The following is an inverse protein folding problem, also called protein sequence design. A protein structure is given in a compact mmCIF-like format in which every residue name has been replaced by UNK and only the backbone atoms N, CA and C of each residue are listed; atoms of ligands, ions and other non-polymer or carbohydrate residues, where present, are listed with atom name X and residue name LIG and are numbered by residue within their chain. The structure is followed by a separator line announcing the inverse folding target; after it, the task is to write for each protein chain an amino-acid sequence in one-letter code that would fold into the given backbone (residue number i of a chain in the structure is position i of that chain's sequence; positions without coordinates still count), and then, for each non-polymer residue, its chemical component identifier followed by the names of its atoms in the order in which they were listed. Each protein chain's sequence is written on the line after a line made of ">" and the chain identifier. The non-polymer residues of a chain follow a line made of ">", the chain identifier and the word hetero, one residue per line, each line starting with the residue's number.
data_IF_887240035419
#
_entry.id   IF_887240035419
#
_cell.length_a   1.000
_cell.length_b   1.000
_cell.length_c   1.000
_cell.angle_alpha   90.00
_cell.angle_beta   90.00
_cell.angle_gamma   90.00
#
_symmetry.space_group_name_H-M   'P 1'
#
loop_
_entity.id
_entity.type
_entity.pdbx_description
1 polymer ?
#
# COMPACT_ATOMS: atom_id res chain seq x y z
N UNK A 1 -11.41 -53.41 29.70
CA UNK A 1 -9.71 -53.99 29.76
C UNK A 1 -9.52 -54.50 28.40
N UNK A 2 -9.96 -55.40 27.61
CA UNK A 2 -9.63 -55.67 26.65
C UNK A 2 -9.75 -54.70 24.78
N UNK A 3 -10.60 -53.43 25.25
CA UNK A 3 -10.85 -52.19 23.91
C UNK A 3 -9.41 -51.48 24.05
N UNK A 4 -9.03 -51.60 25.03
CA UNK A 4 -7.33 -49.95 25.17
C UNK A 4 -6.21 -50.84 24.96
N UNK A 5 -6.10 -52.25 24.89
CA UNK A 5 -4.90 -52.35 24.14
C UNK A 5 -5.00 -52.44 22.54
N UNK A 6 -6.08 -52.66 22.07
CA UNK A 6 -6.44 -53.01 20.76
C UNK A 6 -6.03 -51.68 19.73
N UNK A 7 -6.28 -50.47 20.99
CA UNK A 7 -6.39 -49.32 20.13
C UNK A 7 -4.73 -48.61 20.42
N UNK A 8 -4.06 -49.18 21.26
CA UNK A 8 -2.66 -48.54 21.34
C UNK A 8 -1.69 -49.44 20.55
N UNK A 9 -2.49 -50.87 20.56
CA UNK A 9 -1.95 -51.40 19.21
C UNK A 9 -2.28 -51.26 17.62
N UNK A 10 -3.38 -50.41 17.56
CA UNK A 10 -2.94 -49.96 15.93
C UNK A 10 -2.60 -48.87 16.27
N UNK A 11 -2.00 -47.60 17.00
CA UNK A 11 -1.53 -46.69 16.86
C UNK A 11 0.15 -46.25 16.77
N UNK A 12 0.40 -47.62 17.27
CA UNK A 12 2.20 -48.17 17.31
C UNK A 12 2.58 -48.34 16.13
N UNK A 13 1.78 -49.24 15.23
CA UNK A 13 1.51 -49.81 14.39
C UNK A 13 1.67 -48.77 12.96
N UNK A 14 0.79 -47.56 13.22
CA UNK A 14 1.00 -46.51 12.52
C UNK A 14 1.76 -45.33 12.74
N UNK A 15 2.31 -45.27 13.41
CA UNK A 15 3.51 -44.88 14.11
C UNK A 15 4.94 -44.99 13.23
N UNK A 16 4.61 -46.91 13.66
CA UNK A 16 5.82 -47.21 12.92
C UNK A 16 5.86 -47.36 11.21
N UNK A 17 4.96 -46.91 10.42
CA UNK A 17 4.36 -47.27 9.38
C UNK A 17 4.84 -45.99 8.56
N UNK A 18 4.12 -44.46 9.10
CA UNK A 18 4.94 -43.32 8.79
C UNK A 18 6.20 -43.18 9.22
N UNK A 19 6.65 -43.91 9.99
CA UNK A 19 7.73 -43.76 10.31
C UNK A 19 8.96 -44.38 9.33
N UNK A 20 8.54 -45.25 8.85
CA UNK A 20 9.25 -46.36 7.42
C UNK A 20 9.45 -45.45 6.42
N UNK A 21 7.72 -45.35 6.48
CA UNK A 21 7.30 -43.96 4.91
C UNK A 21 8.46 -42.74 5.10
N UNK A 22 8.76 -42.27 6.40
CA UNK A 22 9.32 -41.10 6.12
C UNK A 22 10.88 -41.23 5.89
N UNK A 23 11.44 -42.41 7.15
CA UNK A 23 12.88 -42.76 6.43
C UNK A 23 13.03 -43.52 4.66
N UNK A 24 11.71 -44.12 4.18
CA UNK A 24 11.97 -44.63 2.69
C UNK A 24 11.85 -43.22 1.92
N UNK A 25 10.82 -42.41 2.10
CA UNK A 25 11.00 -41.05 1.43
C UNK A 25 12.38 -39.83 1.92
N UNK A 26 13.05 -40.11 2.88
CA UNK A 26 14.29 -39.32 3.13
C UNK A 26 15.47 -39.79 2.22
N UNK A 27 15.63 -41.54 2.49
CA UNK A 27 16.48 -42.33 1.10
C UNK A 27 16.23 -42.00 0.17
N UNK A 28 15.22 -42.55 -0.97
CA UNK A 28 14.74 -41.93 -1.66
C UNK A 28 15.28 -40.07 -2.08
N UNK A 29 14.84 -39.32 -1.01
CA UNK A 29 15.78 -38.16 -1.20
C UNK A 29 17.00 -37.43 -0.80
N UNK A 30 17.70 -38.31 -0.29
CA UNK A 30 19.12 -38.93 -0.39
C UNK A 30 19.91 -39.26 -1.48
N UNK A 31 19.39 -39.96 -2.26
CA UNK A 31 19.62 -40.81 -3.50
C UNK A 31 19.07 -39.39 -4.73
N UNK A 32 18.35 -39.06 -4.79
CA UNK A 32 17.90 -37.62 -5.60
C UNK A 32 19.10 -36.50 -6.10
N UNK A 33 20.42 -37.19 -6.65
CA UNK A 33 21.25 -36.67 -7.66
C UNK A 33 21.80 -35.92 -7.14
N UNK A 34 23.06 -36.17 -6.58
CA UNK A 34 24.19 -35.68 -6.58
C UNK A 34 24.47 -35.18 -7.69
N UNK A 35 25.16 -33.64 -8.02
CA UNK A 35 25.26 -33.63 -9.17
C UNK A 35 26.47 -34.23 -9.63
N UNK A 36 26.58 -34.33 -11.15
CA UNK A 36 27.77 -35.27 -11.82
C UNK A 36 29.11 -34.48 -11.52
N UNK A 37 30.36 -35.12 -11.16
CA UNK A 37 31.42 -34.13 -11.65
C UNK A 37 32.04 -33.38 -12.87
N UNK A 38 31.34 -34.43 -13.97
CA UNK A 38 32.05 -34.27 -15.07
C UNK A 38 30.63 -33.05 -15.90
N UNK A 39 29.71 -32.29 -15.12
CA UNK A 39 28.81 -31.34 -15.63
C UNK A 39 28.92 -30.31 -14.82
N UNK A 40 29.15 -29.05 -15.64
CA UNK A 40 29.32 -27.64 -14.97
C UNK A 40 27.65 -27.14 -15.39
N UNK A 41 27.45 -26.17 -14.80
CA UNK A 41 25.93 -25.48 -14.35
C UNK A 41 26.27 -24.04 -14.10
N UNK A 42 25.72 -23.28 -14.95
CA UNK A 42 25.83 -21.56 -14.51
C UNK A 42 24.52 -21.21 -15.09
N UNK A 43 24.18 -19.67 -14.07
CA UNK A 43 22.64 -19.08 -14.84
C UNK A 43 23.00 -17.82 -14.60
N UNK A 44 21.76 -17.10 -15.61
CA UNK A 44 21.78 -16.11 -15.85
C UNK A 44 20.81 -15.22 -15.67
N UNK A 45 20.46 -14.41 -14.69
CA UNK A 45 19.13 -13.78 -14.99
C UNK A 45 19.43 -12.72 -16.02
N UNK A 46 18.19 -12.80 -17.32
CA UNK A 46 18.46 -11.78 -17.96
C UNK A 46 18.36 -9.82 -17.82
N UNK A 47 17.11 -10.10 -17.14
CA UNK A 47 16.92 -8.64 -16.35
C UNK A 47 17.69 -8.34 -14.97
N UNK A 48 18.59 -8.77 -14.43
CA UNK A 48 18.96 -8.67 -13.03
C UNK A 48 18.66 -9.54 -11.80
N UNK A 49 18.75 -8.64 -10.95
CA UNK A 49 18.37 -9.51 -9.61
C UNK A 49 17.04 -9.26 -9.24
N UNK A 50 16.48 -8.63 -9.80
CA UNK A 50 14.90 -7.98 -9.51
C UNK A 50 13.84 -8.81 -10.19
N UNK A 51 13.17 -9.38 -9.04
CA UNK A 51 11.68 -10.32 -9.22
C UNK A 51 10.39 -9.32 -9.15
N UNK A 52 9.99 -8.63 -10.02
CA UNK A 52 8.73 -7.76 -10.06
C UNK A 52 7.51 -9.06 -10.22
N UNK A 53 6.34 -8.69 -9.42
CA UNK A 53 4.80 -8.95 -9.16
C UNK A 53 4.45 -9.20 -10.74
N UNK A 54 4.00 -10.03 -10.96
CA UNK A 54 2.90 -9.98 -12.45
C UNK A 54 3.58 -10.01 -13.24
N UNK A 55 5.30 -9.78 -13.62
CA UNK A 55 6.06 -9.57 -14.60
C UNK A 55 6.56 -11.14 -15.08
N UNK A 56 6.74 -11.10 -16.69
CA UNK A 56 7.86 -12.30 -16.82
C UNK A 56 9.34 -11.61 -16.29
N UNK A 57 9.62 -12.81 -15.30
CA UNK A 57 11.32 -12.81 -14.94
C UNK A 57 11.68 -14.47 -16.00
N UNK A 58 13.11 -13.73 -16.18
CA UNK A 58 13.54 -14.71 -17.81
C UNK A 58 14.84 -14.78 -16.92
N UNK A 59 15.63 -16.06 -17.25
CA UNK A 59 16.95 -16.98 -16.82
C UNK A 59 17.50 -17.85 -18.40
N UNK A 60 18.80 -18.01 -17.91
CA UNK A 60 19.54 -18.55 -19.16
C UNK A 60 19.81 -19.52 -18.44
N UNK A 61 20.40 -21.10 -18.39
CA UNK A 61 20.45 -21.96 -17.98
C UNK A 61 21.75 -22.44 -18.94
N UNK A 62 22.97 -21.95 -18.57
CA UNK A 62 24.26 -22.74 -19.61
C UNK A 62 24.59 -24.58 -18.64
N UNK A 63 24.14 -25.16 -19.45
CA UNK A 63 24.84 -26.48 -19.10
C UNK A 63 25.88 -27.19 -19.58
N UNK A 64 27.26 -26.99 -19.46
CA UNK A 64 28.68 -27.71 -19.81
C UNK A 64 28.90 -29.01 -19.94
N UNK A 65 29.06 -29.91 -20.97
CA UNK A 65 29.48 -30.94 -20.52
C UNK A 65 30.86 -31.56 -20.66
N UNK A 66 31.52 -31.53 -19.88
CA UNK A 66 33.18 -32.07 -19.58
C UNK A 66 33.21 -33.33 -19.70
N UNK A 67 32.48 -33.94 -19.51
CA UNK A 67 33.05 -36.18 -19.52
C UNK A 67 32.95 -36.13 -21.05
N UNK A 68 33.41 -37.52 -20.93
CA UNK A 68 33.63 -38.20 -22.41
C UNK A 68 32.40 -38.70 -22.58
N UNK A 69 31.23 -38.90 -21.64
CA UNK A 69 30.09 -39.71 -22.76
C UNK A 69 28.98 -38.06 -22.71
N UNK A 70 27.77 -38.55 -23.57
CA UNK A 70 26.65 -37.64 -23.75
C UNK A 70 25.99 -37.41 -22.60
N UNK A 71 25.42 -36.59 -21.93
CA UNK A 71 24.27 -36.44 -21.04
C UNK A 71 22.85 -35.94 -21.74
N UNK A 72 22.11 -37.02 -21.21
CA UNK A 72 20.66 -35.98 -21.94
C UNK A 72 19.65 -35.34 -20.58
N UNK A 73 19.68 -33.30 -21.17
CA UNK A 73 19.26 -32.69 -19.78
C UNK A 73 17.62 -33.30 -19.50
N UNK A 74 16.82 -34.04 -19.25
CA UNK A 74 15.55 -34.23 -19.27
C UNK A 74 15.07 -33.16 -18.67
N UNK A 75 14.70 -32.43 -17.40
CA UNK A 75 13.81 -31.46 -16.85
C UNK A 75 14.79 -30.12 -15.83
N UNK A 76 13.62 -29.31 -16.35
CA UNK A 76 14.59 -27.99 -15.63
C UNK A 76 13.22 -27.57 -14.30
N UNK A 77 12.97 -27.58 -13.22
CA UNK A 77 12.40 -27.83 -12.00
C UNK A 77 12.26 -25.82 -11.20
N UNK A 78 11.94 -24.94 -11.53
CA UNK A 78 12.14 -23.88 -10.69
C UNK A 78 10.74 -24.05 -9.65
N UNK A 79 10.73 -23.43 -8.39
CA UNK A 79 10.06 -23.56 -7.35
C UNK A 79 10.45 -22.72 -6.08
N UNK A 80 9.22 -21.85 -5.97
CA UNK A 80 9.75 -20.75 -4.37
C UNK A 80 8.96 -21.92 -3.39
N UNK A 81 9.92 -21.49 -2.05
CA UNK A 81 9.22 -22.03 -0.82
C UNK A 81 8.02 -21.00 -0.44
N UNK A 82 7.27 -21.65 -0.21
CA UNK A 82 5.85 -21.60 0.27
C UNK A 82 5.49 -20.44 -0.23
N UNK A 83 4.16 -20.09 -1.13
CA UNK A 83 3.38 -21.29 -1.19
C UNK A 83 3.98 -22.01 -2.47
N UNK A 84 4.14 -23.36 -2.21
CA UNK A 84 5.03 -24.47 -2.51
C UNK A 84 4.42 -24.01 -4.19
N UNK A 85 5.01 -23.51 -5.43
CA UNK A 85 4.38 -23.19 -6.76
C UNK A 85 5.56 -24.63 -7.74
N UNK A 86 5.27 -25.52 -8.32
CA UNK A 86 6.17 -26.14 -8.93
C UNK A 86 6.18 -25.99 -10.50
N UNK A 87 7.40 -25.66 -10.91
CA UNK A 87 7.25 -25.12 -12.37
C UNK A 87 8.25 -25.85 -12.98
N UNK A 88 7.84 -27.25 -13.95
CA UNK A 88 8.85 -27.87 -14.61
C UNK A 88 8.80 -27.99 -15.82
N UNK A 89 10.23 -27.27 -16.92
CA UNK A 89 10.07 -27.56 -18.42
C UNK A 89 10.75 -28.55 -18.50
N UNK A 90 10.13 -29.86 -19.18
CA UNK A 90 10.54 -30.79 -19.86
C UNK A 90 11.70 -30.67 -21.14
N UNK A 91 12.77 -30.65 -21.13
CA UNK A 91 13.65 -30.40 -21.92
C UNK A 91 14.50 -31.61 -23.11
N UNK A 92 14.07 -32.69 -22.65
CA UNK A 92 15.18 -33.85 -23.27
C UNK A 92 15.72 -33.98 -24.19
N UNK A 93 17.02 -32.58 -24.02
CA UNK A 93 17.83 -32.53 -25.35
C UNK A 93 19.48 -33.49 -24.75
N UNK A 94 19.70 -34.18 -25.54
CA UNK A 94 20.98 -34.58 -25.07
C UNK A 94 22.14 -33.58 -25.74
N UNK A 95 23.00 -33.51 -24.80
CA UNK A 95 24.61 -32.46 -24.96
C UNK A 95 25.59 -33.14 -25.21
N UNK A 96 26.10 -33.37 -26.34
CA UNK A 96 27.27 -34.39 -26.72
C UNK A 96 28.57 -33.97 -26.17
N UNK A 97 29.29 -35.14 -25.40
CA UNK A 97 30.62 -34.80 -24.72
C UNK A 97 31.25 -33.35 -25.49
N UNK A 98 32.52 -32.92 -24.69
CA UNK A 98 32.89 -31.91 -24.56
C UNK A 98 32.15 -30.75 -25.50
N UNK A 99 31.00 -30.48 -25.09
CA UNK A 99 30.03 -29.50 -25.68
C UNK A 99 29.16 -28.48 -24.44
N UNK A 100 28.54 -27.93 -24.75
CA UNK A 100 27.66 -27.15 -23.49
C UNK A 100 25.90 -26.57 -25.02
N UNK A 101 25.01 -26.38 -23.86
CA UNK A 101 23.75 -26.26 -24.06
C UNK A 101 23.20 -25.16 -23.56
N UNK A 102 22.41 -23.84 -23.44
CA UNK A 102 21.88 -23.10 -23.28
C UNK A 102 20.36 -23.36 -22.93
N UNK A 103 19.43 -23.20 -22.04
CA UNK A 103 18.19 -23.63 -21.41
C UNK A 103 17.68 -21.96 -20.98
N UNK A 104 16.90 -21.38 -21.97
CA UNK A 104 16.11 -20.04 -21.47
C UNK A 104 14.52 -20.59 -21.04
N UNK A 105 14.28 -20.40 -19.81
CA UNK A 105 13.13 -20.24 -18.72
C UNK A 105 12.80 -18.94 -18.45
N UNK A 106 11.02 -18.89 -18.18
CA UNK A 106 10.42 -17.96 -18.17
C UNK A 106 9.55 -18.50 -16.90
N UNK A 107 8.85 -17.53 -15.76
CA UNK A 107 7.80 -17.48 -14.53
C UNK A 107 7.31 -16.40 -14.33
N UNK A 108 6.23 -16.35 -14.30
CA UNK A 108 5.83 -15.20 -13.48
C UNK A 108 5.36 -15.22 -11.99
N UNK A 109 6.35 -14.10 -11.19
CA UNK A 109 5.70 -14.33 -9.71
C UNK A 109 4.14 -13.72 -9.50
N UNK A 110 3.60 -14.66 -8.73
CA UNK A 110 2.17 -14.17 -8.73
C UNK A 110 2.28 -12.52 -7.66
N UNK A 111 1.55 -11.79 -7.82
CA UNK A 111 0.81 -10.82 -7.11
C UNK A 111 1.36 -10.57 -5.67
N UNK A 112 -0.12 -11.74 -4.96
CA UNK A 112 0.45 -11.51 -3.45
C UNK A 112 1.56 -11.96 -3.18
N UNK A 113 2.60 -12.35 -3.93
CA UNK A 113 3.94 -12.67 -3.79
C UNK A 113 4.73 -11.41 -2.88
N UNK A 114 4.21 -10.17 -3.80
CA UNK A 114 4.77 -9.19 -3.74
C UNK A 114 5.50 -8.72 -2.50
N UNK A 115 6.24 -7.65 -2.01
CA UNK A 115 6.79 -7.07 -0.94
C UNK A 115 7.99 -7.81 -0.10
N UNK A 116 7.61 -9.38 -0.36
CA UNK A 116 8.04 -10.22 0.55
C UNK A 116 9.22 -11.27 0.27
N UNK A 117 10.40 -11.54 1.12
CA UNK A 117 11.42 -12.60 0.30
C UNK A 117 11.00 -13.91 0.10
N UNK A 118 11.30 -14.96 -0.77
CA UNK A 118 10.92 -15.87 -1.03
C UNK A 118 12.47 -16.64 -1.45
N UNK A 119 12.24 -17.83 -0.33
CA UNK A 119 13.55 -18.76 -1.25
C UNK A 119 13.13 -19.58 -3.05
N UNK A 120 14.07 -18.82 -3.93
CA UNK A 120 13.62 -19.49 -5.00
C UNK A 120 14.64 -20.73 -5.41
N UNK A 121 14.36 -21.57 -5.64
CA UNK A 121 15.36 -22.70 -5.87
C UNK A 121 14.97 -23.38 -7.61
N UNK A 122 16.14 -23.73 -8.31
CA UNK A 122 16.17 -23.99 -9.23
C UNK A 122 16.87 -25.17 -9.42
N UNK A 123 16.26 -26.37 -10.19
CA UNK A 123 16.87 -27.64 -10.41
C UNK A 123 17.01 -28.08 -11.57
N UNK A 124 17.97 -28.87 -12.06
CA UNK A 124 18.33 -28.99 -12.94
C UNK A 124 18.41 -30.54 -13.08
N UNK A 125 17.59 -31.46 -13.94
CA UNK A 125 17.56 -33.25 -14.24
C UNK A 125 18.07 -33.40 -15.24
N UNK A 126 19.18 -34.37 -15.27
CA UNK A 126 20.02 -34.75 -15.83
C UNK A 126 20.56 -36.09 -15.73
N UNK A 127 20.67 -37.14 -16.77
CA UNK A 127 21.26 -38.60 -16.71
C UNK A 127 21.99 -38.21 -17.84
N UNK A 128 22.95 -39.52 -17.28
CA UNK A 128 24.46 -40.04 -18.57
C UNK A 128 23.78 -40.68 -19.02
N UNK A 129 24.91 -41.59 -20.48
CA UNK A 129 24.54 -42.76 -20.88
C UNK A 129 24.27 -44.07 -20.57
N UNK A 130 24.50 -44.30 -19.42
CA UNK A 130 24.44 -45.08 -18.45
C UNK A 130 22.68 -44.94 -17.43
N UNK A 131 22.57 -44.21 -17.68
CA UNK A 131 20.90 -44.16 -17.20
C UNK A 131 20.94 -43.57 -15.55
N UNK A 132 21.94 -43.38 -14.99
CA UNK A 132 22.36 -42.76 -14.32
C UNK A 132 21.78 -41.28 -13.75
N UNK A 133 20.63 -41.04 -12.64
CA UNK A 133 20.48 -39.78 -12.60
C UNK A 133 20.44 -38.64 -11.48
N UNK A 134 21.08 -37.56 -12.57
CA UNK A 134 21.93 -36.16 -12.04
C UNK A 134 20.96 -35.43 -11.34
N UNK A 135 21.41 -34.89 -10.13
CA UNK A 135 20.27 -33.64 -10.19
C UNK A 135 21.43 -32.02 -9.47
N UNK A 136 20.77 -31.34 -10.20
CA UNK A 136 21.52 -29.90 -10.11
C UNK A 136 21.06 -28.91 -9.30
N UNK A 137 20.85 -28.29 -8.09
CA UNK A 137 20.64 -27.27 -7.47
C UNK A 137 21.72 -25.71 -7.95
N UNK A 138 21.16 -25.41 -9.55
CA UNK A 138 21.99 -24.55 -9.98
C UNK A 138 21.99 -23.02 -9.34
N UNK A 139 20.65 -23.01 -8.71
CA UNK A 139 20.27 -21.58 -8.13
C UNK A 139 19.29 -22.01 -6.86
N UNK A 140 19.80 -21.67 -5.17
CA UNK A 140 18.91 -21.89 -4.48
C UNK A 140 19.28 -21.08 -3.22
N UNK A 141 18.47 -19.48 -3.58
CA UNK A 141 19.20 -18.27 -2.76
C UNK A 141 17.61 -17.66 -2.36
N UNK A 142 17.50 -16.72 -1.72
CA UNK A 142 16.37 -15.97 -1.46
C UNK A 142 16.01 -14.75 -1.92
N UNK A 143 15.09 -14.33 -2.84
CA UNK A 143 14.80 -13.62 -3.76
C UNK A 143 13.27 -12.64 -3.14
N UNK A 144 13.54 -11.35 -3.11
CA UNK A 144 12.82 -10.50 -2.82
C UNK A 144 12.18 -10.04 -4.14
N UNK A 145 10.61 -10.47 -3.87
CA UNK A 145 9.69 -10.31 -4.98
C UNK A 145 9.32 -8.57 -4.97
N UNK A 146 9.31 -7.60 -5.93
CA UNK A 146 9.01 -6.34 -5.89
C UNK A 146 7.60 -6.25 -5.87
N UNK A 147 7.13 -5.59 -5.25
CA UNK A 147 5.84 -4.94 -5.82
C UNK A 147 5.34 -3.68 -6.94
N UNK A 148 4.68 -4.42 -7.59
CA UNK A 148 4.73 -3.11 -9.18
C UNK A 148 3.84 -1.65 -8.45
N UNK A 149 4.55 -1.00 -7.72
CA UNK A 149 3.85 0.17 -7.75
C UNK A 149 3.45 1.14 -9.18
N UNK A 150 2.24 0.38 -8.76
CA UNK A 150 1.19 1.25 -9.76
C UNK A 150 1.66 2.34 -9.61
N UNK A 151 1.98 3.46 -9.91
CA UNK A 151 2.58 4.51 -9.49
C UNK A 151 1.78 5.71 -9.17
N UNK A 152 0.43 5.50 -8.90
CA UNK A 152 -0.31 6.40 -8.54
C UNK A 152 -0.78 5.86 -6.66
N UNK A 153 0.36 6.67 -5.99
CA UNK A 153 0.14 6.59 -4.64
C UNK A 153 -0.67 7.56 -4.00
N UNK A 154 -1.96 6.58 -3.50
CA UNK A 154 -2.99 6.85 -2.99
C UNK A 154 -2.43 8.19 -1.76
N UNK A 155 -1.60 7.73 -1.54
CA UNK A 155 -1.31 8.96 -0.22
C UNK A 155 -1.16 10.14 -0.48
N UNK A 156 -0.28 10.19 -1.64
CA UNK A 156 0.28 11.51 -2.02
C UNK A 156 -1.23 11.87 -3.12
N UNK A 157 -1.80 10.90 -3.61
CA UNK A 157 -3.19 11.81 -4.35
C UNK A 157 -4.37 12.18 -3.49
N UNK A 158 -4.29 10.87 -2.11
CA UNK A 158 -5.26 11.69 -0.62
C UNK A 158 -5.07 12.77 -0.63
N UNK A 159 -3.16 13.09 -0.32
CA UNK A 159 -2.92 14.61 0.28
C UNK A 159 -3.09 15.87 -0.69
N UNK A 160 -3.00 15.70 -1.84
CA UNK A 160 -3.42 16.59 -2.40
C UNK A 160 -5.01 17.36 -2.95
N UNK A 161 -5.69 16.25 -2.86
CA UNK A 161 -7.24 16.34 -3.18
C UNK A 161 -7.96 17.13 -1.55
N UNK A 162 -7.28 16.49 -0.09
CA UNK A 162 -7.48 16.96 0.52
C UNK A 162 -6.97 18.57 0.97
N UNK A 163 -5.99 18.53 0.73
CA UNK A 163 -5.30 20.51 0.34
C UNK A 163 -6.05 21.05 -0.52
N UNK A 164 -6.34 20.38 -1.58
CA UNK A 164 -7.15 21.13 -2.24
C UNK A 164 -8.94 21.47 -1.46
N UNK A 165 -9.18 20.51 -0.92
CA UNK A 165 -10.53 20.47 0.19
C UNK A 165 -10.14 22.09 0.92
N UNK A 166 -9.40 21.53 1.79
CA UNK A 166 -8.81 22.28 3.10
C UNK A 166 -8.71 24.06 2.38
N UNK A 167 -7.78 24.27 1.47
CA UNK A 167 -7.74 25.45 0.59
C UNK A 167 -9.47 25.74 0.39
N UNK A 168 -10.30 25.04 -0.26
CA UNK A 168 -11.73 25.66 -0.70
C UNK A 168 -12.10 26.04 0.62
N UNK A 169 -12.39 25.23 1.66
CA UNK A 169 -12.60 25.70 2.76
C UNK A 169 -12.09 26.99 3.56
N UNK A 170 -11.23 27.42 3.46
CA UNK A 170 -10.09 28.50 3.83
C UNK A 170 -10.98 29.64 2.99
N UNK A 171 -11.04 29.30 1.92
CA UNK A 171 -11.59 30.50 0.76
C UNK A 171 -13.05 31.02 1.26
N UNK A 172 -13.56 29.73 1.22
CA UNK A 172 -15.36 30.35 1.77
C UNK A 172 -15.18 30.41 2.81
N UNK A 173 -14.64 30.44 4.26
CA UNK A 173 -14.64 30.73 5.28
C UNK A 173 -14.11 32.41 5.25
N UNK A 174 -13.08 32.81 4.51
CA UNK A 174 -12.61 33.76 4.33
C UNK A 174 -13.60 34.72 3.73
N UNK A 175 -14.54 34.07 2.69
CA UNK A 175 -15.70 34.84 2.04
C UNK A 175 -16.59 35.09 2.78
N UNK A 176 -17.16 33.87 3.61
CA UNK A 176 -18.08 34.31 4.91
C UNK A 176 -17.98 35.11 5.96
N UNK A 177 -16.61 34.90 6.23
CA UNK A 177 -16.06 36.13 7.38
C UNK A 177 -15.90 37.55 6.66
N UNK A 178 -15.88 37.80 5.74
CA UNK A 178 -16.14 39.47 5.03
C UNK A 178 -17.37 39.59 4.75
N UNK A 179 -18.03 38.72 4.39
CA UNK A 179 -19.50 38.94 4.06
C UNK A 179 -20.16 39.43 5.17
N UNK A 180 -20.07 38.35 6.17
CA UNK A 180 -21.14 38.61 8.22
C UNK A 180 -20.13 39.95 8.63
N UNK A 181 -18.95 40.61 8.51
CA UNK A 181 -18.60 41.91 8.66
C UNK A 181 -19.52 42.66 7.58
N UNK A 182 -19.52 43.01 6.51
CA UNK A 182 -20.37 43.55 5.61
C UNK A 182 -21.67 43.72 6.42
N UNK A 183 -22.18 42.71 6.60
CA UNK A 183 -23.47 42.64 7.71
C UNK A 183 -23.92 43.41 9.09
N UNK A 184 -22.81 43.50 9.41
CA UNK A 184 -22.14 44.67 10.82
C UNK A 184 -22.50 45.98 10.39
N UNK A 185 -22.98 46.40 9.64
CA UNK A 185 -23.34 47.82 9.30
C UNK A 185 -24.33 48.68 10.34
N UNK A 186 -24.52 48.48 11.45
CA UNK A 186 -26.38 48.90 12.35
C UNK A 186 -26.63 49.93 11.38
N UNK A 187 -27.77 49.36 10.64
CA UNK A 187 -29.27 49.75 9.91
C UNK A 187 -29.06 51.65 10.46
N UNK A 188 -29.09 52.34 9.54
CA UNK A 188 -28.78 53.77 9.80
C UNK A 188 -30.09 53.92 10.96
N UNK A 189 -30.06 54.14 12.26
CA UNK A 189 -31.25 54.67 13.07
C UNK A 189 -32.40 55.71 12.42
N UNK A 190 -33.71 54.96 12.27
CA UNK A 190 -34.17 56.12 11.22
C UNK A 190 -34.80 56.54 12.83
N UNK A 191 -34.33 57.99 13.02
CA UNK A 191 -34.64 58.56 14.04
C UNK A 191 -36.48 58.89 13.86
N UNK A 192 -37.23 58.01 14.37
CA UNK A 192 -38.32 58.48 14.47
C UNK A 192 -38.47 59.21 16.00
N UNK A 193 -38.42 59.99 15.67
CA UNK A 193 -38.44 61.03 16.50
C UNK A 193 -38.70 63.00 16.18
N UNK A 194 -39.89 63.15 16.85
CA UNK A 194 -40.36 64.57 16.54
C UNK A 194 -39.77 65.46 16.95
N UNK A 195 -38.57 65.69 16.33
CA UNK A 195 -37.55 67.07 16.05
C UNK A 195 -36.73 67.05 14.58
N UNK A 196 -37.86 67.36 13.92
CA UNK A 196 -38.21 68.15 12.48
C UNK A 196 -39.47 68.86 12.95
N UNK A 197 -39.23 70.17 13.24
CA UNK A 197 -40.06 71.43 13.54
C UNK A 197 -40.00 72.18 12.29
N UNK A 198 -39.42 71.30 11.29
CA UNK A 198 -39.07 72.70 9.49
C UNK A 198 -39.96 72.22 8.79
N UNK A 199 -40.54 71.24 8.67
CA UNK A 199 -41.32 70.53 7.71
C UNK A 199 -43.24 70.94 8.02
N UNK A 200 -43.65 71.54 9.33
CA UNK A 200 -44.65 71.32 9.58
C UNK A 200 -45.21 72.79 9.40
N UNK A 201 -46.16 72.90 8.51
CA UNK A 201 -46.61 74.36 8.13
C UNK A 201 -47.44 75.07 9.26
N UNK A 202 -47.09 76.01 9.92
CA UNK A 202 -47.76 76.87 11.12
C UNK A 202 -48.97 78.09 10.55
N UNK A 203 -48.84 78.14 8.97
CA UNK A 203 -49.99 78.70 9.21
C UNK A 203 -51.45 78.85 9.32
N UNK A 204 -51.79 77.50 9.65
CA UNK A 204 -53.38 77.56 10.42
C UNK A 204 -53.33 78.06 12.01
N UNK A 205 -51.76 78.58 12.77
CA UNK A 205 -52.52 79.30 13.80
C UNK A 205 -52.23 80.95 13.66
N UNK A 206 -53.30 80.86 14.41
CA UNK A 206 -52.85 82.71 14.83
C UNK A 206 -51.87 83.49 14.99
N UNK A 207 -51.28 84.75 14.72
CA UNK A 207 -50.02 84.85 14.67
C UNK A 207 -49.33 85.56 16.27
N UNK A 208 -50.54 86.07 16.63
CA UNK A 208 -50.48 85.75 18.29
C UNK A 208 -50.22 84.52 18.83
N UNK A 209 -50.31 83.86 18.66
CA UNK A 209 -49.66 82.45 19.60
C UNK A 209 -48.57 81.80 19.16
N UNK A 210 -48.06 81.95 17.85
CA UNK A 210 -46.92 81.69 17.21
C UNK A 210 -45.81 82.70 17.79
N UNK A 211 -45.82 83.73 18.24
CA UNK A 211 -45.15 85.07 18.58
C UNK A 211 -44.54 84.36 20.31
N UNK A 212 -45.81 83.98 20.81
CA UNK A 212 -45.92 83.51 22.05
C UNK A 212 -44.76 82.32 22.53
N UNK A 213 -45.04 81.53 21.38
CA UNK A 213 -44.48 80.03 21.74
C UNK A 213 -42.64 80.28 21.15
N UNK A 214 -42.79 80.83 20.08
CA UNK A 214 -41.42 81.50 19.79
C UNK A 214 -40.23 82.22 20.82
N UNK A 215 -40.94 82.63 21.62
CA UNK A 215 -40.56 83.65 22.86
C UNK A 215 -40.07 82.70 24.14
N UNK A 216 -40.97 81.68 24.29
CA UNK A 216 -40.72 80.58 25.35
C UNK A 216 -39.82 79.31 24.90
N UNK A 217 -38.64 79.53 24.25
CA UNK A 217 -37.51 78.64 24.37
C UNK A 217 -37.48 77.84 25.95
N UNK A 218 -37.80 76.99 26.60
CA UNK A 218 -37.22 76.34 27.92
C UNK A 218 -36.12 76.04 27.84
N UNK A 219 -35.58 76.49 28.85
CA UNK A 219 -34.07 76.98 29.23
C UNK A 219 -33.93 75.57 29.60
N UNK A 220 -32.94 74.46 28.72
CA UNK A 220 -32.70 73.44 29.08
C UNK A 220 -32.04 72.47 30.77
N UNK A 221 -32.85 71.98 31.25
CA UNK A 221 -32.41 71.62 32.58
C UNK A 221 -31.27 70.84 32.52
N UNK A 222 -30.39 70.80 33.56
CA UNK A 222 -29.24 70.27 33.83
C UNK A 222 -28.90 68.47 34.08
N UNK A 223 -29.05 67.95 32.94
CA UNK A 223 -28.55 66.39 32.89
C UNK A 223 -27.56 65.95 34.40
N UNK A 224 -28.67 65.47 35.41
CA UNK A 224 -27.63 64.86 36.43
C UNK A 224 -26.69 63.50 35.72
N UNK A 225 -25.21 63.76 36.22
CA UNK A 225 -24.22 63.13 35.54
C UNK A 225 -23.79 62.17 36.63
N UNK A 226 -24.63 60.33 36.88
CA UNK A 226 -24.58 59.53 37.79
C UNK A 226 -23.16 59.01 37.32
N UNK A 227 -22.09 59.17 38.77
CA UNK A 227 -20.97 59.09 38.85
C UNK A 227 -21.23 57.13 38.67
N UNK A 228 -20.16 56.73 37.67
CA UNK A 228 -20.06 55.44 37.43
C UNK A 228 -19.37 54.69 39.30
N UNK A 229 -19.40 54.12 39.92
CA UNK A 229 -18.62 53.33 40.98
C UNK A 229 -17.72 52.20 40.28
N UNK A 230 -16.66 52.45 40.35
CA UNK A 230 -15.15 51.29 40.28
C UNK A 230 -15.58 50.69 41.52
N UNK A 231 -15.61 49.53 41.48
CA UNK A 231 -14.88 48.52 42.44
C UNK A 231 -15.32 46.77 41.84
N UNK A 232 -14.46 46.08 41.93
CA UNK A 232 -14.70 44.71 42.08
C UNK A 232 -13.90 43.59 40.86
N UNK A 233 -12.68 43.74 41.30
CA UNK A 233 -11.84 42.54 41.17
C UNK A 233 -11.98 41.20 41.69
N UNK A 234 -11.62 40.19 41.01
CA UNK A 234 -11.34 38.73 41.71
C UNK A 234 -13.00 38.19 42.23
N UNK A 235 -13.18 37.54 41.37
CA UNK A 235 -12.63 35.82 41.19
C UNK A 235 -13.44 35.02 39.96
#
# INVERSE_FOLDING_TARGET
>A
DVDDEDEAAAETNLFVYRRKKKRKRRRRRSERGKASPNADTTILFVKGDDFPANEIVKFLLGFSNKGPENFVVESLDASFRYPQNFTALQLGIEVPASRQATFEYSFIPAEPMGGRPFGLVINLNYKDANGNIFQDAVFNQTVTITEREDGLDGETIFLYVFLSGLGLLVVVGLHQLIESRKRRRPAPKVEMGTSSHNDVDLSWIPQETLNQINKASPRRSPRKRNQKRSAGSDE
#
